data_IF_853092348976
#
_entry.id   IF_853092348976
#
_cell.length_a   1.000
_cell.length_b   1.000
_cell.length_c   1.000
_cell.angle_alpha   90.00
_cell.angle_beta   90.00
_cell.angle_gamma   90.00
#
_symmetry.space_group_name_H-M   'P 1'
#
loop_
_entity.id
_entity.type
_entity.pdbx_description
1 polymer ?
#
# COMPACT_ATOMS: atom_id res chain seq x y z
N UNK A 1 -13.43 6.67 8.85
CA UNK A 1 -12.30 6.32 8.40
C UNK A 1 -12.36 4.90 8.78
N UNK A 2 -12.64 3.69 7.86
CA UNK A 2 -12.08 2.43 7.96
C UNK A 2 -10.79 2.57 7.97
N UNK A 3 -9.88 1.51 9.13
CA UNK A 3 -8.56 1.87 9.38
C UNK A 3 -7.70 0.80 9.36
N UNK A 4 -9.33 -0.13 8.04
CA UNK A 4 -8.38 -1.56 7.64
C UNK A 4 -9.22 -1.37 6.13
N UNK A 5 -8.38 -2.28 5.54
CA UNK A 5 -8.94 -2.50 3.88
C UNK A 5 -8.53 -3.82 3.06
N UNK A 6 -9.57 -4.81 3.09
CA UNK A 6 -9.67 -5.86 2.07
C UNK A 6 -9.64 -5.95 0.95
N UNK A 7 -8.30 -5.97 0.03
CA UNK A 7 -8.75 -6.04 -1.19
C UNK A 7 -8.39 -7.55 -1.72
N UNK A 8 -9.69 -7.64 -2.18
CA UNK A 8 -9.79 -8.99 -3.10
C UNK A 8 -8.58 -8.68 -3.99
N UNK A 9 -7.69 -10.23 -4.16
CA UNK A 9 -6.75 -10.10 -5.51
C UNK A 9 -7.67 -10.88 -6.95
N UNK A 10 -7.84 -10.11 -8.04
CA UNK A 10 -8.49 -10.54 -9.33
C UNK A 10 -7.35 -11.76 -9.60
N UNK A 11 -6.50 -11.71 -9.70
CA UNK A 11 -5.32 -12.86 -9.81
C UNK A 11 -4.63 -13.18 -8.41
N UNK A 12 -4.84 -14.73 -8.13
CA UNK A 12 -4.02 -15.27 -7.07
C UNK A 12 -2.68 -15.20 -7.34
N UNK A 13 -1.90 -14.54 -6.14
CA UNK A 13 -0.27 -14.33 -6.49
C UNK A 13 0.47 -15.48 -4.92
N UNK A 14 1.31 -16.00 -5.84
CA UNK A 14 2.09 -16.85 -5.35
C UNK A 14 3.14 -16.22 -4.45
N UNK A 15 3.24 -16.74 -3.76
CA UNK A 15 4.65 -16.23 -2.53
C UNK A 15 5.87 -17.04 -3.34
N UNK A 16 7.33 -15.99 -3.36
CA UNK A 16 8.33 -16.99 -4.03
C UNK A 16 8.84 -17.68 -3.49
N UNK A 17 8.56 -18.39 -2.70
CA UNK A 17 8.61 -19.71 -1.84
C UNK A 17 7.77 -20.41 -2.35
N UNK A 18 6.48 -20.78 -3.01
CA UNK A 18 5.52 -21.37 -3.44
C UNK A 18 4.41 -21.81 -2.57
N UNK A 19 4.69 -21.45 -1.15
CA UNK A 19 3.95 -22.31 -0.15
C UNK A 19 3.05 -21.73 0.28
N UNK A 20 2.85 -20.51 -0.28
CA UNK A 20 1.48 -19.34 0.04
C UNK A 20 1.29 -18.61 -0.85
N UNK A 21 -0.56 -18.78 -1.00
CA UNK A 21 -1.34 -18.31 -2.24
C UNK A 21 -2.25 -17.37 -1.78
N UNK A 22 -1.72 -15.97 -2.18
CA UNK A 22 -2.95 -15.36 -1.40
C UNK A 22 -4.05 -14.58 -2.70
N UNK A 23 -4.78 -14.58 -1.95
CA UNK A 23 -6.55 -14.31 -2.82
C UNK A 23 -6.45 -12.89 -2.54
N UNK A 24 -6.33 -12.36 -1.13
CA UNK A 24 -6.70 -11.07 -0.65
C UNK A 24 -5.42 -10.51 -0.04
N UNK A 25 -5.41 -9.40 0.05
CA UNK A 25 -4.86 -8.50 1.00
C UNK A 25 -4.89 -7.65 2.17
N UNK A 26 -5.20 -7.71 3.01
CA UNK A 26 -5.08 -6.67 4.26
C UNK A 26 -4.36 -5.52 4.32
N UNK A 27 -5.02 -4.62 3.93
CA UNK A 27 -4.10 -3.54 4.50
C UNK A 27 -4.62 -2.78 5.67
N UNK A 28 -3.68 -2.27 6.18
CA UNK A 28 -3.84 -1.57 7.86
C UNK A 28 -3.83 0.14 7.15
N UNK A 29 -4.20 1.15 8.03
CA UNK A 29 -3.50 2.09 8.13
C UNK A 29 -2.34 2.30 8.06
N UNK A 30 -2.13 3.01 7.44
CA UNK A 30 0.10 3.49 7.90
C UNK A 30 0.11 4.35 8.52
N UNK A 31 1.15 3.94 9.68
CA UNK A 31 1.55 4.80 10.58
C UNK A 31 2.70 5.76 9.73
N UNK A 32 2.69 6.43 11.34
CA UNK A 32 3.91 7.69 10.98
C UNK A 32 5.16 7.54 10.10
N UNK A 33 5.56 6.78 10.98
CA UNK A 33 7.13 5.99 10.55
C UNK A 33 7.10 5.65 8.70
N UNK A 34 5.64 4.82 8.50
CA UNK A 34 5.82 4.31 7.44
C UNK A 34 5.65 5.33 6.11
N UNK A 35 4.88 6.35 6.74
CA UNK A 35 4.51 7.15 5.75
C UNK A 35 5.82 7.93 5.34
N UNK A 36 6.47 8.43 6.39
CA UNK A 36 7.79 8.92 6.53
C UNK A 36 8.59 8.23 5.25
N UNK A 37 8.72 6.94 5.45
CA UNK A 37 9.71 5.83 4.34
C UNK A 37 8.68 5.87 3.25
N UNK A 38 7.47 5.89 2.90
CA UNK A 38 7.10 6.49 1.85
C UNK A 38 7.57 7.83 1.17
N UNK A 39 7.63 9.07 2.07
CA UNK A 39 8.23 10.45 1.59
C UNK A 39 9.78 10.15 1.02
N UNK A 40 10.33 9.42 2.09
CA UNK A 40 12.00 9.26 1.55
C UNK A 40 11.71 7.98 0.28
N UNK A 41 11.22 7.32 -0.28
CA UNK A 41 11.44 6.24 -0.77
C UNK A 41 10.94 7.00 -2.16
N UNK A 42 10.03 7.96 -2.36
CA UNK A 42 9.36 8.88 -3.49
C UNK A 42 10.63 9.65 -3.67
N UNK A 43 11.12 10.54 -2.58
CA UNK A 43 12.20 11.24 -3.08
C UNK A 43 13.74 10.99 -3.43
N UNK A 44 13.52 9.55 -3.11
CA UNK A 44 14.67 8.71 -3.35
C UNK A 44 14.95 8.13 -4.98
N UNK A 45 13.65 7.53 -4.84
CA UNK A 45 13.46 6.58 -6.05
C UNK A 45 12.45 7.15 -7.23
N UNK A 46 11.01 6.23 -7.11
CA UNK A 46 9.79 6.89 -7.84
C UNK A 46 8.81 6.53 -7.00
N UNK A 47 7.81 7.64 -7.47
CA UNK A 47 6.18 7.35 -6.85
C UNK A 47 5.53 5.87 -6.85
N UNK A 48 5.62 5.20 -7.70
CA UNK A 48 5.19 3.83 -7.69
C UNK A 48 5.89 3.01 -7.31
N UNK A 49 7.44 2.72 -6.87
CA UNK A 49 8.57 2.17 -6.14
C UNK A 49 7.71 2.51 -4.53
N UNK A 50 7.81 3.94 -3.94
CA UNK A 50 7.58 4.08 -2.57
C UNK A 50 5.74 3.59 -2.28
N UNK A 51 5.07 3.76 -3.62
CA UNK A 51 3.65 3.04 -2.92
C UNK A 51 3.68 1.58 -2.67
N UNK A 52 4.52 0.50 -3.66
CA UNK A 52 4.69 -0.63 -3.23
C UNK A 52 5.29 -0.76 -2.11
N UNK A 53 6.22 -0.37 -1.81
CA UNK A 53 7.04 -0.12 -0.29
C UNK A 53 5.72 0.32 0.68
N UNK A 54 5.02 1.38 0.80
CA UNK A 54 4.10 1.62 1.54
C UNK A 54 3.19 0.42 1.62
N UNK A 55 2.60 -0.34 0.60
CA UNK A 55 1.67 -1.62 0.70
C UNK A 55 2.36 -2.55 1.24
N UNK A 56 3.56 -3.03 0.72
CA UNK A 56 4.58 -3.78 1.62
C UNK A 56 4.25 -3.59 3.02
N UNK A 57 4.68 -2.56 3.59
CA UNK A 57 4.63 -2.00 5.12
C UNK A 57 3.82 -2.07 5.37
N UNK A 58 2.22 -1.47 5.14
CA UNK A 58 0.68 -1.56 5.82
C UNK A 58 -0.05 -3.07 5.37
N UNK A 59 0.24 -4.09 4.26
CA UNK A 59 0.28 -5.39 4.49
C UNK A 59 0.42 -6.22 5.40
N UNK A 60 -0.68 -6.62 6.24
CA UNK A 60 0.04 -7.59 7.44
C UNK A 60 0.26 -8.77 7.19
N UNK A 61 0.05 -9.29 5.66
CA UNK A 61 0.89 -10.27 4.57
C UNK A 61 2.05 -9.95 4.34
N UNK A 62 3.13 -11.04 4.77
CA UNK A 62 4.39 -10.44 4.13
C UNK A 62 4.89 -10.16 2.60
N UNK A 63 4.20 -9.68 2.18
CA UNK A 63 4.03 -9.58 0.69
C UNK A 63 5.64 -8.62 0.17
N UNK A 64 6.60 -9.14 -0.30
CA UNK A 64 8.01 -8.89 -0.79
C UNK A 64 7.69 -8.35 -1.95
N UNK A 65 8.32 -7.18 -2.50
CA UNK A 65 8.41 -6.44 -3.78
C UNK A 65 8.49 -6.89 -4.92
N UNK A 66 8.86 -9.21 -4.87
CA UNK A 66 8.97 -9.32 -6.13
C UNK A 66 7.58 -10.22 -6.32
N UNK A 67 6.91 -10.26 -4.88
CA UNK A 67 5.01 -10.49 -5.05
C UNK A 67 4.25 -9.54 -5.46
N UNK A 68 4.23 -8.05 -5.39
CA UNK A 68 3.64 -7.37 -5.17
C UNK A 68 4.06 -6.92 -7.10
N UNK A 69 5.11 -7.50 -7.99
CA UNK A 69 4.87 -7.02 -8.66
C UNK A 69 4.56 -8.22 -9.95
N UNK A 70 3.97 -9.14 -9.27
CA UNK A 70 3.00 -9.83 -9.84
C UNK A 70 1.60 -9.67 -9.95
N UNK A 71 1.27 -8.88 -8.90
CA UNK A 71 -0.40 -8.12 -8.61
C UNK A 71 -0.92 -7.86 -10.21
N UNK A 72 -1.70 -7.59 -10.17
CA UNK A 72 -2.78 -7.01 -11.21
C UNK A 72 -2.56 -5.75 -10.78
N UNK A 73 -2.71 -4.48 -12.04
CA UNK A 73 -2.76 -3.54 -12.09
C UNK A 73 -3.71 -2.98 -11.33
N UNK A 74 -4.95 -2.98 -11.52
CA UNK A 74 -6.16 -3.01 -10.99
C UNK A 74 -6.48 -3.03 -9.67
N UNK A 75 -5.95 -4.26 -8.70
CA UNK A 75 -5.62 -4.32 -7.47
C UNK A 75 -4.98 -3.42 -6.64
N UNK A 76 -3.72 -3.16 -7.15
CA UNK A 76 -2.51 -2.06 -7.41
C UNK A 76 -3.19 -0.82 -6.88
N UNK A 77 -3.86 -0.19 -7.91
CA UNK A 77 -4.87 1.10 -8.05
C UNK A 77 -5.65 0.99 -6.61
N UNK A 78 -6.33 0.49 -6.33
CA UNK A 78 -7.17 -0.19 -5.36
C UNK A 78 -6.28 0.50 -3.90
N UNK A 79 -5.57 -0.49 -3.79
CA UNK A 79 -4.22 -0.48 -2.73
C UNK A 79 -3.62 1.22 -2.43
N UNK A 80 -3.68 1.58 -3.55
CA UNK A 80 -3.25 3.04 -4.03
C UNK A 80 -4.12 4.06 -3.32
N UNK A 81 -5.65 3.71 -4.10
CA UNK A 81 -6.84 4.44 -3.80
C UNK A 81 -6.76 4.86 -2.05
N UNK A 82 -6.57 3.90 -1.25
CA UNK A 82 -6.94 3.39 -0.07
C UNK A 82 -5.73 4.35 0.66
N UNK A 83 -4.54 4.03 0.63
CA UNK A 83 -3.34 4.87 1.22
C UNK A 83 -3.18 6.47 0.83
N UNK A 84 -3.63 6.74 -0.18
CA UNK A 84 -3.61 7.81 -0.82
C UNK A 84 -4.62 8.77 -0.09
N UNK A 85 -5.37 8.20 0.15
CA UNK A 85 -6.75 8.51 1.22
C UNK A 85 -6.07 9.06 2.46
N UNK A 86 -5.60 8.67 3.14
CA UNK A 86 -4.52 8.84 4.12
C UNK A 86 -3.43 9.91 4.08
N UNK A 87 -2.49 9.43 2.73
CA UNK A 87 -1.72 10.73 2.65
C UNK A 87 -2.12 12.21 2.24
N UNK A 88 -3.55 12.24 1.63
CA UNK A 88 -4.37 13.62 1.00
C UNK A 88 -4.92 13.51 2.46
N UNK A 89 -5.08 13.51 3.17
CA UNK A 89 -5.57 14.03 4.38
C UNK A 89 -4.55 14.83 5.01
N UNK A 90 -4.33 16.26 4.22
CA UNK A 90 -4.30 16.87 5.16
C UNK A 90 -5.07 17.85 5.94
N UNK A 91 -5.11 18.06 7.31
CA UNK A 91 -5.97 18.70 7.99
C UNK A 91 -6.16 19.93 7.44
N UNK A 92 -7.39 19.94 6.36
CA UNK A 92 -7.94 21.21 5.43
C UNK A 92 -7.54 22.52 6.47
N UNK A 93 -6.42 23.25 5.99
CA UNK A 93 -6.52 24.89 6.54
C UNK A 93 -8.19 25.37 6.82
N UNK A 94 -8.34 24.42 8.28
CA UNK A 94 -9.68 25.58 9.07
C UNK A 94 -9.01 26.36 9.56
N UNK A 95 -8.37 27.51 8.96
CA UNK A 95 -7.07 28.42 9.40
C UNK A 95 -7.35 29.73 9.05
N UNK A 96 -8.42 30.15 8.05
CA UNK A 96 -8.44 31.40 7.69
C UNK A 96 -8.98 32.45 8.84
N UNK A 97 -8.43 32.86 9.38
CA UNK A 97 -8.38 34.00 10.50
C UNK A 97 -8.12 35.08 9.76
#
# INVERSE_FOLDING_TARGET
MEKTKIVQLSKPIESNDGKEIYQEIHLREPTLIEVEQFYEADRKSNPLAAMRLLIALVSQTQLTDTVLKKMAITDFRECEVFLTSFLAYTPSDSGSN
#
